data_IF_174511979933
#
_entry.id   IF_174511979933
#
_cell.length_a   1.000
_cell.length_b   1.000
_cell.length_c   1.000
_cell.angle_alpha   90.00
_cell.angle_beta   90.00
_cell.angle_gamma   90.00
#
_symmetry.space_group_name_H-M   'P 1'
#
loop_
_entity.id
_entity.type
_entity.pdbx_description
1 polymer ?
#
# COMPACT_ATOMS: atom_id res chain seq x y z
N UNK A 1 43.41 -13.33 5.43
CA UNK A 1 42.76 -11.49 4.77
C UNK A 1 41.48 -11.49 3.87
N UNK A 2 41.56 -12.46 2.63
CA UNK A 2 40.81 -12.28 1.66
C UNK A 2 39.07 -12.11 2.52
N UNK A 3 38.79 -13.82 3.32
CA UNK A 3 37.11 -13.27 4.15
C UNK A 3 37.07 -12.04 4.75
N UNK A 4 38.13 -11.52 5.78
CA UNK A 4 38.09 -10.37 6.03
C UNK A 4 37.54 -8.98 5.30
N UNK A 5 38.18 -8.91 4.09
CA UNK A 5 38.16 -8.12 3.26
C UNK A 5 36.59 -7.85 2.92
N UNK A 6 36.16 -9.31 2.49
CA UNK A 6 34.70 -9.62 1.76
C UNK A 6 33.72 -9.27 2.98
N UNK A 7 33.92 -9.35 4.24
CA UNK A 7 32.72 -9.46 5.33
C UNK A 7 32.71 -7.80 5.53
N UNK A 8 33.67 -7.01 5.32
CA UNK A 8 33.80 -5.54 5.36
C UNK A 8 33.30 -4.94 4.07
N UNK A 9 33.21 -5.24 2.74
CA UNK A 9 32.50 -5.02 1.64
C UNK A 9 30.86 -5.05 1.71
N UNK A 10 30.98 -6.54 2.25
CA UNK A 10 29.38 -6.68 2.38
C UNK A 10 28.93 -6.05 3.79
N UNK A 11 29.44 -5.71 4.79
CA UNK A 11 28.93 -4.50 5.80
C UNK A 11 28.46 -3.02 5.14
N UNK A 12 29.54 -2.65 4.29
CA UNK A 12 29.49 -1.83 4.04
C UNK A 12 28.44 -1.51 2.84
N UNK A 13 27.87 -2.38 2.30
CA UNK A 13 27.07 -2.07 0.79
C UNK A 13 25.89 -2.33 1.79
N UNK A 14 25.60 -3.08 2.56
CA UNK A 14 24.15 -3.07 3.37
C UNK A 14 24.16 -2.30 4.37
N UNK A 15 24.98 -1.33 5.39
CA UNK A 15 24.82 -0.54 5.76
C UNK A 15 24.36 0.99 4.60
N UNK A 16 24.97 1.08 3.83
CA UNK A 16 24.84 2.05 2.94
C UNK A 16 23.22 1.61 2.34
N UNK A 17 23.22 0.22 1.59
CA UNK A 17 21.82 0.09 1.36
C UNK A 17 20.55 0.70 2.47
N UNK A 18 21.07 0.23 4.57
CA UNK A 18 20.21 0.85 5.15
C UNK A 18 19.26 1.89 5.32
N UNK A 19 20.87 2.94 5.13
CA UNK A 19 20.35 4.25 5.10
C UNK A 19 19.89 4.93 4.09
N UNK A 20 19.85 4.66 2.94
CA UNK A 20 19.21 5.12 1.58
C UNK A 20 17.77 4.36 2.12
N UNK A 21 17.27 3.47 2.49
CA UNK A 21 15.91 3.36 2.44
C UNK A 21 15.56 4.18 3.87
N UNK A 22 16.35 4.39 4.78
CA UNK A 22 15.82 5.22 5.62
C UNK A 22 15.75 6.57 5.28
N UNK A 23 16.49 6.98 4.55
CA UNK A 23 16.61 8.36 4.07
C UNK A 23 15.08 8.39 2.59
N UNK A 24 14.95 7.10 2.11
CA UNK A 24 13.79 7.01 1.39
C UNK A 24 12.08 7.00 2.28
N UNK A 25 12.31 6.31 3.39
CA UNK A 25 10.77 6.08 4.14
C UNK A 25 10.97 7.54 4.80
N UNK A 26 11.94 8.57 5.50
CA UNK A 26 11.70 9.45 5.73
C UNK A 26 11.17 10.99 4.81
N UNK A 27 11.38 10.52 3.57
CA UNK A 27 11.18 11.69 2.46
C UNK A 27 9.28 11.78 2.05
N UNK A 28 8.89 11.05 2.27
CA UNK A 28 7.21 10.57 1.94
C UNK A 28 6.90 12.23 2.84
N UNK A 29 5.82 12.66 1.67
CA UNK A 29 5.01 13.89 2.35
C UNK A 29 3.63 13.25 3.07
N UNK A 30 3.32 14.06 4.48
CA UNK A 30 2.44 13.14 4.78
C UNK A 30 1.48 14.22 4.84
N UNK A 31 -0.31 13.83 4.86
CA UNK A 31 -1.46 14.69 4.97
C UNK A 31 -1.69 14.80 6.52
N UNK A 32 -1.85 16.31 6.48
CA UNK A 32 -2.15 16.64 8.05
C UNK A 32 -3.47 17.20 8.28
N UNK A 33 -3.92 16.65 9.62
CA UNK A 33 -5.39 17.23 9.58
C UNK A 33 -5.49 18.76 10.24
N UNK A 34 -4.40 18.85 10.61
CA UNK A 34 -4.36 20.73 10.60
C UNK A 34 -4.09 21.24 9.01
N UNK A 35 -4.53 20.59 7.74
CA UNK A 35 -4.49 21.35 7.01
C UNK A 35 -5.45 21.19 6.40
N UNK A 36 -6.65 20.60 6.60
CA UNK A 36 -7.75 19.77 6.17
C UNK A 36 -8.58 21.52 5.84
N UNK A 37 -9.12 21.34 4.33
CA UNK A 37 -9.77 22.23 4.62
C UNK A 37 -11.41 22.02 4.68
N UNK A 38 -12.36 23.12 4.97
CA UNK A 38 -13.58 22.75 5.88
C UNK A 38 -14.65 23.04 4.54
N UNK A 39 -13.78 23.80 3.37
CA UNK A 39 -15.30 24.14 2.16
C UNK A 39 -14.47 24.11 1.18
N UNK A 40 -15.00 23.90 0.04
CA UNK A 40 -14.35 23.69 -1.11
C UNK A 40 -14.94 23.28 -2.84
N UNK A 41 -14.96 22.37 -3.17
CA UNK A 41 -14.93 22.12 -4.64
C UNK A 41 -15.66 20.28 -4.02
N UNK A 42 -16.79 20.18 -4.39
CA UNK A 42 -17.58 18.73 -4.53
C UNK A 42 -17.32 17.72 -3.90
N UNK A 43 -16.58 17.13 -3.18
CA UNK A 43 -16.08 15.61 -3.42
C UNK A 43 -17.13 14.42 -3.09
N UNK A 44 -17.13 13.83 -4.32
CA UNK A 44 -17.96 12.73 -4.14
C UNK A 44 -17.09 11.31 -3.35
N UNK A 45 -17.22 10.85 -2.64
CA UNK A 45 -16.69 9.10 -1.60
C UNK A 45 -17.04 8.55 -2.50
N UNK A 46 -16.43 7.32 -3.10
CA UNK A 46 -17.04 6.41 -3.35
C UNK A 46 -16.55 4.87 -3.09
N UNK A 47 -17.11 3.84 -2.55
CA UNK A 47 -16.87 2.86 -1.78
C UNK A 47 -17.22 1.59 -2.29
N UNK A 48 -16.31 1.12 -2.79
CA UNK A 48 -16.80 -0.25 -3.65
C UNK A 48 -16.89 -1.69 -2.23
N UNK A 49 -18.32 -2.35 -2.25
CA UNK A 49 -18.61 -2.92 -1.30
C UNK A 49 -18.71 -4.16 -1.51
N UNK A 50 -17.74 -5.30 -1.01
CA UNK A 50 -18.29 -6.94 -1.45
C UNK A 50 -17.80 -7.64 -0.15
N UNK A 51 -18.93 -8.32 0.26
CA UNK A 51 -18.76 -9.02 1.88
C UNK A 51 -17.93 -8.40 2.49
N UNK A 52 -18.19 -6.98 3.07
CA UNK A 52 -17.59 -6.20 4.10
C UNK A 52 -18.68 -5.84 5.21
N UNK A 53 -19.20 -7.17 5.72
CA UNK A 53 -19.99 -6.99 6.87
C UNK A 53 -19.28 -6.36 8.33
N UNK A 54 -17.85 -6.89 8.03
CA UNK A 54 -17.25 -6.75 9.25
C UNK A 54 -16.34 -5.20 9.48
N UNK A 55 -16.53 -4.28 8.39
CA UNK A 55 -16.03 -3.02 8.24
C UNK A 55 -17.02 -1.67 7.59
N UNK A 56 -17.53 -2.19 6.77
CA UNK A 56 -18.52 -1.58 6.56
C UNK A 56 -18.85 -0.05 7.18
N UNK A 57 -19.43 -0.75 8.45
CA UNK A 57 -20.11 0.46 9.44
C UNK A 57 -18.99 1.34 9.81
N UNK A 58 -17.98 1.03 10.19
CA UNK A 58 -16.80 1.54 10.29
C UNK A 58 -16.35 2.64 9.38
N UNK A 59 -16.37 2.23 8.01
CA UNK A 59 -15.83 3.20 7.28
C UNK A 59 -17.46 4.38 6.78
N UNK A 60 -18.51 3.92 6.79
CA UNK A 60 -19.62 4.59 6.57
C UNK A 60 -19.33 5.90 7.94
N UNK A 61 -19.33 5.36 9.39
CA UNK A 61 -19.31 6.70 10.40
C UNK A 61 -18.11 7.40 9.91
N UNK A 62 -16.94 7.03 9.41
CA UNK A 62 -16.59 8.13 8.76
C UNK A 62 -16.27 9.11 7.54
N UNK A 63 -16.51 8.44 6.83
CA UNK A 63 -17.15 8.80 5.67
C UNK A 63 -18.25 9.60 6.10
N UNK A 64 -18.47 9.50 6.21
CA UNK A 64 -19.92 10.48 6.68
C UNK A 64 -20.18 11.51 7.86
N UNK A 65 -19.31 11.43 8.25
CA UNK A 65 -18.54 12.08 9.43
C UNK A 65 -17.46 13.47 8.73
N UNK A 66 -17.21 13.32 7.49
CA UNK A 66 -16.68 14.47 7.06
C UNK A 66 -16.58 15.60 7.60
N UNK A 67 -16.12 16.75 7.34
CA UNK A 67 -15.67 17.99 7.85
C UNK A 67 -15.64 19.13 6.87
N UNK A 68 -15.44 18.27 5.78
CA UNK A 68 -15.22 18.95 4.22
C UNK A 68 -16.80 19.18 3.73
N UNK A 69 -17.21 20.26 2.90
CA UNK A 69 -18.71 20.71 2.68
C UNK A 69 -17.95 21.31 1.16
N UNK A 70 -19.02 20.99 -0.14
CA UNK A 70 -20.32 19.84 0.43
C UNK A 70 -19.47 18.50 -0.36
N UNK A 71 -20.11 17.33 0.77
CA UNK A 71 -19.61 16.03 0.03
C UNK A 71 -20.54 14.76 0.52
N UNK A 72 -20.70 13.88 -0.39
CA UNK A 72 -21.43 12.95 -0.68
C UNK A 72 -20.80 11.52 -0.86
N UNK A 73 -21.73 10.64 -0.51
CA UNK A 73 -21.11 9.49 -0.73
C UNK A 73 -22.13 8.41 -1.49
N UNK A 74 -21.58 7.62 -1.98
CA UNK A 74 -21.88 6.37 -2.76
C UNK A 74 -21.20 4.93 -2.41
N UNK A 75 -22.02 4.06 -2.34
CA UNK A 75 -21.62 2.80 -1.78
C UNK A 75 -22.00 2.08 -2.98
N UNK A 76 -21.46 0.90 -3.64
CA UNK A 76 -21.15 0.49 -4.49
C UNK A 76 -21.39 -0.88 -4.37
N UNK A 77 -22.54 -1.77 -3.65
CA UNK A 77 -22.82 -3.33 -3.40
C UNK A 77 -22.66 -3.94 -4.46
N UNK A 78 -21.32 -4.80 -4.54
CA UNK A 78 -21.10 -5.70 -5.92
C UNK A 78 -21.85 -7.23 -5.15
N UNK A 79 -22.96 -7.47 -5.19
CA UNK A 79 -23.94 -8.49 -4.56
C UNK A 79 -23.24 -9.16 -3.94
N UNK A 80 -23.09 -8.83 -2.92
CA UNK A 80 -23.00 -9.13 -1.44
C UNK A 80 -23.68 -10.50 -1.23
N UNK A 81 -23.05 -11.26 -0.02
CA UNK A 81 -23.83 -12.42 -0.20
C UNK A 81 -23.73 -12.69 1.91
N UNK A 82 -23.48 -11.59 2.46
CA UNK A 82 -23.52 -11.48 4.20
C UNK A 82 -24.13 -10.58 4.21
N UNK A 83 -24.31 -10.13 5.70
CA UNK A 83 -24.94 -8.63 5.85
C UNK A 83 -24.64 -7.59 5.39
N UNK A 84 -23.90 -7.40 4.15
CA UNK A 84 -22.93 -5.88 3.86
C UNK A 84 -24.62 -4.76 2.91
N UNK A 85 -25.77 -5.58 2.52
CA UNK A 85 -26.97 -5.52 2.04
C UNK A 85 -27.59 -4.28 3.38
N UNK A 86 -27.52 -4.91 4.66
CA UNK A 86 -28.51 -5.04 4.89
C UNK A 86 -27.89 -3.64 6.17
N UNK A 87 -26.94 -3.42 6.45
CA UNK A 87 -25.61 -2.45 6.92
C UNK A 87 -26.09 -1.28 5.94
N UNK A 88 -25.85 -1.56 4.76
CA UNK A 88 -25.51 -0.79 3.71
C UNK A 88 -27.11 0.46 3.85
N UNK A 89 -28.16 -0.37 3.92
CA UNK A 89 -29.83 0.00 3.72
C UNK A 89 -30.23 0.56 5.41
N UNK A 90 -29.78 0.37 6.14
CA UNK A 90 -29.50 1.10 7.59
C UNK A 90 -29.29 2.32 7.29
N UNK A 91 -27.72 2.41 6.88
CA UNK A 91 -26.91 3.79 6.81
C UNK A 91 -27.67 4.68 6.52
N UNK A 92 -28.22 4.34 4.91
CA UNK A 92 -28.62 4.69 3.51
C UNK A 92 -30.03 5.73 4.32
N UNK A 93 -30.96 4.86 5.22
CA UNK A 93 -32.15 5.31 5.77
C UNK A 93 -31.79 6.59 6.60
N UNK A 94 -30.81 6.33 7.26
CA UNK A 94 -30.37 7.60 8.57
C UNK A 94 -29.65 8.79 7.87
N UNK A 95 -29.24 8.91 6.64
CA UNK A 95 -27.92 9.63 5.88
C UNK A 95 -28.61 9.61 4.69
N UNK A 96 -29.96 9.83 4.18
CA UNK A 96 -30.66 9.98 2.83
C UNK A 96 -30.02 11.10 2.07
N UNK A 97 -29.59 12.48 2.63
CA UNK A 97 -29.21 13.25 1.60
C UNK A 97 -27.80 13.37 1.47
N UNK A 98 -27.33 12.20 2.07
CA UNK A 98 -25.62 12.33 1.93
C UNK A 98 -24.73 10.84 1.36
N UNK A 99 -26.00 9.56 1.43
CA UNK A 99 -25.02 8.42 0.84
C UNK A 99 -26.52 7.49 0.43
N UNK A 100 -25.66 7.50 -1.09
CA UNK A 100 -26.56 6.84 -2.13
C UNK A 100 -25.86 5.54 -1.93
N UNK A 101 -26.79 4.21 -0.89
CA UNK A 101 -26.61 2.99 -1.17
C UNK A 101 -27.34 2.05 -3.21
N UNK A 102 -26.54 1.72 -3.66
CA UNK A 102 -26.44 1.29 -4.83
C UNK A 102 -26.40 -0.47 -5.44
N UNK A 103 -26.97 -0.83 -5.75
CA UNK A 103 -26.51 -2.30 -6.71
C UNK A 103 -25.75 -2.25 -7.14
N UNK A 104 -24.60 -3.07 -7.29
CA UNK A 104 -23.53 -2.63 -8.95
C UNK A 104 -24.20 -3.48 -9.73
N UNK A 105 -24.01 -3.12 -10.92
CA UNK A 105 -24.24 -3.72 -12.14
C UNK A 105 -23.81 -5.17 -12.57
N UNK A 106 -24.52 -5.91 -13.14
CA UNK A 106 -24.23 -7.60 -13.16
C UNK A 106 -22.44 -7.18 -13.73
N UNK A 107 -22.16 -7.93 -13.46
CA UNK A 107 -20.24 -7.91 -13.85
C UNK A 107 -20.17 -8.55 -15.55
N UNK A 108 -19.60 -7.08 -16.25
CA UNK A 108 -19.78 -7.24 -17.27
C UNK A 108 -18.19 -8.39 -17.85
N UNK A 109 -17.94 -8.94 -19.17
CA UNK A 109 -16.88 -9.83 -20.03
C UNK A 109 -15.89 -9.12 -19.61
N UNK A 110 -14.78 -9.65 -19.21
CA UNK A 110 -13.34 -8.95 -18.91
C UNK A 110 -13.15 -8.17 -17.78
N UNK A 111 -14.35 -7.56 -17.13
CA UNK A 111 -13.87 -6.93 -15.82
C UNK A 111 -13.71 -7.14 -14.80
N UNK A 112 -12.91 -6.95 -13.78
CA UNK A 112 -12.76 -7.14 -12.54
C UNK A 112 -13.59 -6.46 -11.77
N UNK A 113 -14.43 -7.17 -10.67
CA UNK A 113 -15.55 -6.26 -10.19
C UNK A 113 -15.33 -5.35 -9.29
N UNK A 114 -14.14 -4.95 -8.97
CA UNK A 114 -13.79 -3.72 -7.90
C UNK A 114 -13.85 -2.75 -9.17
N UNK A 115 -13.47 -2.61 -10.45
CA UNK A 115 -12.94 -2.28 -11.30
C UNK A 115 -14.43 -1.66 -11.62
N UNK A 116 -15.70 -2.77 -12.35
CA UNK A 116 -16.86 -2.02 -12.53
C UNK A 116 -17.60 -1.45 -11.24
N UNK A 117 -17.60 -1.52 -9.74
CA UNK A 117 -17.71 -1.13 -8.86
C UNK A 117 -17.49 0.70 -8.55
N UNK A 118 -16.09 0.12 -8.77
CA UNK A 118 -15.55 2.08 -8.97
C UNK A 118 -16.17 2.67 -10.34
N UNK A 119 -16.40 2.27 -11.83
CA UNK A 119 -16.83 2.97 -12.42
C UNK A 119 -18.06 3.10 -12.28
N UNK A 120 -18.78 2.41 -11.70
CA UNK A 120 -20.35 2.41 -12.21
C UNK A 120 -21.08 3.49 -10.60
N UNK A 121 -20.00 3.86 -9.35
CA UNK A 121 -19.85 4.33 -8.57
C UNK A 121 -19.82 6.18 -9.04
N UNK A 122 -18.82 6.00 -9.73
CA UNK A 122 -18.51 7.63 -10.25
C UNK A 122 -18.93 7.91 -10.93
N UNK A 123 -19.79 6.90 -12.42
CA UNK A 123 -20.27 7.73 -13.49
C UNK A 123 -21.97 8.31 -12.25
N UNK A 124 -21.95 7.88 -11.00
CA UNK A 124 -23.45 8.54 -10.37
C UNK A 124 -22.58 9.86 -9.94
N UNK A 125 -21.46 10.25 -9.59
CA UNK A 125 -21.22 10.90 -9.62
C UNK A 125 -20.55 12.39 -10.40
N UNK A 126 -21.63 12.67 -11.37
CA UNK A 126 -20.66 13.60 -12.36
C UNK A 126 -20.85 14.98 -12.11
N UNK A 127 -21.58 15.28 -11.36
CA UNK A 127 -21.27 16.63 -10.76
C UNK A 127 -20.03 16.93 -9.95
N UNK A 128 -19.53 15.73 -9.68
CA UNK A 128 -18.12 16.30 -8.32
C UNK A 128 -16.69 16.71 -9.02
N UNK A 129 -15.99 17.62 -8.58
CA UNK A 129 -14.93 18.02 -9.12
C UNK A 129 -13.69 17.34 -8.37
N UNK A 130 -13.92 16.10 -7.57
CA UNK A 130 -13.21 15.44 -7.24
C UNK A 130 -13.62 13.99 -6.42
N UNK A 131 -13.23 12.62 -6.99
CA UNK A 131 -13.77 11.65 -6.94
C UNK A 131 -12.97 10.85 -6.14
N UNK A 132 -13.16 10.56 -4.87
CA UNK A 132 -12.72 9.87 -3.65
C UNK A 132 -12.52 7.91 -3.48
N UNK A 133 -11.85 7.59 -4.11
CA UNK A 133 -12.10 5.76 -3.63
C UNK A 133 -11.55 5.49 -2.95
N UNK A 134 -12.25 5.01 -1.97
CA UNK A 134 -12.22 4.86 -0.39
C UNK A 134 -12.42 2.99 -0.47
N UNK A 135 -11.85 1.95 0.09
CA UNK A 135 -12.16 0.82 0.15
C UNK A 135 -12.72 0.72 1.46
N UNK A 136 -13.85 -0.37 1.88
CA UNK A 136 -15.15 -0.57 2.72
C UNK A 136 -13.95 -0.97 3.84
N UNK A 137 -12.76 -1.39 3.96
CA UNK A 137 -11.75 -1.75 4.92
C UNK A 137 -11.17 -0.77 5.64
N UNK A 138 -11.44 0.55 5.36
CA UNK A 138 -10.70 1.66 5.93
C UNK A 138 -11.16 2.60 7.18
N UNK A 139 -11.00 3.58 8.03
CA UNK A 139 -11.42 4.32 8.49
C UNK A 139 -11.06 5.49 8.45
N UNK A 140 -11.50 6.39 7.98
CA UNK A 140 -11.42 7.69 7.89
C UNK A 140 -11.52 8.73 8.74
N UNK A 141 -10.72 9.59 9.02
CA UNK A 141 -11.16 10.55 10.02
C UNK A 141 -12.04 11.73 9.31
N UNK A 142 -12.34 12.71 9.87
CA UNK A 142 -13.15 14.04 9.72
C UNK A 142 -12.80 14.18 8.71
N UNK A 143 -11.08 14.62 9.03
CA UNK A 143 -10.48 15.81 8.07
C UNK A 143 -9.91 15.51 7.04
N UNK A 144 -9.96 13.98 6.67
CA UNK A 144 -9.53 13.06 5.90
C UNK A 144 -9.30 14.00 4.18
N UNK A 145 -10.60 14.40 3.65
CA UNK A 145 -11.30 14.57 2.27
C UNK A 145 -10.49 16.18 2.47
N UNK A 146 -10.84 17.21 3.65
CA UNK A 146 -10.02 18.36 3.01
C UNK A 146 -8.59 18.34 3.35
N UNK A 147 -7.85 17.30 4.23
CA UNK A 147 -6.55 17.14 4.01
C UNK A 147 -6.23 16.74 2.35
N UNK A 148 -6.76 15.85 2.04
CA UNK A 148 -7.03 15.64 0.25
C UNK A 148 -6.82 16.42 -0.51
N UNK A 149 -7.58 17.11 -0.52
CA UNK A 149 -7.98 18.37 -1.66
C UNK A 149 -7.13 19.30 -1.14
N UNK A 150 -7.21 20.20 -0.31
CA UNK A 150 -6.02 21.11 0.28
C UNK A 150 -4.53 20.66 -0.40
N UNK A 151 -3.83 19.50 0.08
CA UNK A 151 -2.40 18.49 -0.43
C UNK A 151 -2.98 18.84 -1.70
N UNK A 152 -3.63 18.21 -2.69
CA UNK A 152 -3.74 18.23 -3.75
C UNK A 152 -3.50 19.49 -4.67
N UNK A 153 -4.73 20.80 -3.82
CA UNK A 153 -4.36 21.88 -4.92
C UNK A 153 -2.97 22.59 -4.60
N UNK A 154 -2.53 22.68 -3.07
CA UNK A 154 -0.99 22.57 -2.85
C UNK A 154 0.04 22.33 -3.92
N UNK A 155 -0.26 21.49 -4.12
CA UNK A 155 0.99 20.72 -5.16
C UNK A 155 0.41 20.71 -6.63
N UNK A 156 -0.26 21.26 -6.93
CA UNK A 156 -0.81 21.06 -8.60
C UNK A 156 -1.30 19.56 -8.76
N UNK A 157 -2.06 18.90 -7.95
CA UNK A 157 -2.28 17.37 -8.29
C UNK A 157 -2.87 17.00 -8.90
N UNK A 158 -3.20 16.25 -9.98
CA UNK A 158 -4.63 15.79 -10.27
C UNK A 158 -5.02 14.53 -9.31
N UNK A 159 -4.59 13.44 -9.44
CA UNK A 159 -4.77 12.92 -8.11
C UNK A 159 -3.61 12.69 -7.23
N UNK A 160 -4.26 12.01 -5.91
CA UNK A 160 -3.55 11.94 -4.74
C UNK A 160 -3.30 10.45 -4.05
N UNK A 161 -3.31 9.26 -4.12
CA UNK A 161 -2.66 8.36 -3.18
C UNK A 161 -2.45 8.57 -2.18
N UNK A 162 -3.36 7.86 -1.13
CA UNK A 162 -3.02 8.24 0.32
C UNK A 162 -2.52 6.79 1.13
N UNK A 163 -1.38 6.66 1.46
CA UNK A 163 -1.11 5.54 2.29
C UNK A 163 -1.89 5.69 3.95
N UNK A 164 -3.01 4.84 4.29
CA UNK A 164 -3.32 4.72 5.22
C UNK A 164 -2.43 4.26 6.40
N UNK A 165 -2.74 4.50 7.73
CA UNK A 165 -2.42 3.93 9.18
C UNK A 165 -2.44 2.47 9.09
N UNK A 166 -1.95 1.36 8.94
CA UNK A 166 -2.16 0.20 9.26
C UNK A 166 -2.33 -0.38 10.94
N UNK A 167 -3.49 -0.55 11.07
CA UNK A 167 -3.71 -1.50 11.83
C UNK A 167 -3.36 -2.66 12.49
N UNK A 168 -2.01 -2.92 12.91
CA UNK A 168 -1.63 -4.37 13.43
C UNK A 168 -1.64 -5.14 14.72
N UNK A 169 -3.11 -6.15 14.57
CA UNK A 169 -3.35 -6.10 16.51
C UNK A 169 -2.97 -8.22 16.53
N UNK A 170 -2.69 -8.86 15.14
CA UNK A 170 -2.11 -10.12 15.54
C UNK A 170 -0.46 -9.98 15.25
N UNK A 171 -0.38 -11.24 15.55
CA UNK A 171 1.28 -11.22 15.26
C UNK A 171 1.94 -11.64 13.95
N UNK A 172 1.50 -12.25 13.07
CA UNK A 172 0.95 -12.33 11.97
C UNK A 172 1.30 -11.20 11.04
N UNK A 173 0.36 -9.74 11.12
CA UNK A 173 -0.38 -9.06 10.93
C UNK A 173 1.38 -7.71 11.11
N UNK A 174 1.92 -8.28 11.91
CA UNK A 174 2.67 -7.11 12.91
C UNK A 174 4.66 -7.44 11.96
N UNK A 175 4.05 -8.92 11.61
CA UNK A 175 5.64 -9.38 11.29
C UNK A 175 5.35 -9.79 9.42
N UNK A 176 4.43 -9.92 9.16
CA UNK A 176 4.50 -9.59 7.61
C UNK A 176 3.92 -8.65 6.49
N UNK A 177 2.95 -7.47 7.56
CA UNK A 177 2.66 -6.38 6.57
C UNK A 177 3.50 -5.31 6.29
N UNK A 178 4.43 -5.35 7.77
CA UNK A 178 5.55 -4.10 7.55
C UNK A 178 6.76 -4.82 6.22
N UNK A 179 6.53 -5.90 6.71
CA UNK A 179 7.63 -6.45 5.26
C UNK A 179 7.46 -5.85 4.44
N UNK A 180 6.29 -6.13 3.88
CA UNK A 180 5.27 -6.06 2.67
C UNK A 180 5.73 -4.57 1.94
N UNK A 181 5.12 -3.76 3.08
CA UNK A 181 5.20 -2.21 2.89
C UNK A 181 6.51 -2.02 2.15
N UNK A 182 7.31 -2.70 3.11
CA UNK A 182 9.22 -1.88 3.07
C UNK A 182 9.40 -2.59 1.69
N UNK A 183 9.17 -3.87 1.14
CA UNK A 183 9.35 -4.33 -0.22
C UNK A 183 8.95 -3.82 -1.15
N UNK A 184 7.67 -2.89 -1.22
CA UNK A 184 6.66 -2.11 -2.08
C UNK A 184 7.66 -0.77 -2.29
N UNK A 185 7.95 -0.39 -1.03
CA UNK A 185 8.81 0.87 -1.18
C UNK A 185 10.20 0.58 -1.84
N UNK A 186 10.50 -0.18 -1.46
CA UNK A 186 11.69 -0.77 -2.00
C UNK A 186 11.73 -1.28 -3.89
N UNK A 187 11.06 -1.54 -4.41
CA UNK A 187 9.72 -2.39 -5.73
C UNK A 187 10.10 -1.13 -6.60
N UNK A 188 9.24 0.29 -5.77
CA UNK A 188 8.92 1.37 -6.57
C UNK A 188 9.79 2.74 -6.29
N UNK A 189 10.32 2.96 -7.31
CA UNK A 189 10.76 4.25 -7.22
C UNK A 189 10.49 6.13 -6.20
N UNK A 190 10.04 5.72 -5.21
CA UNK A 190 9.71 6.42 -4.75
C UNK A 190 10.17 8.16 -4.82
N UNK A 191 11.33 8.67 -4.73
CA UNK A 191 12.24 9.63 -5.29
C UNK A 191 11.57 10.27 -6.73
N UNK A 192 11.35 9.24 -7.42
CA UNK A 192 10.18 9.48 -9.03
C UNK A 192 8.76 10.14 -8.75
N UNK A 193 8.12 9.26 -7.87
CA UNK A 193 6.72 9.74 -7.40
C UNK A 193 6.70 10.72 -6.34
N UNK A 194 7.35 11.54 -6.41
CA UNK A 194 7.65 12.75 -5.83
C UNK A 194 7.97 14.21 -6.61
N UNK A 195 7.86 13.47 -7.67
CA UNK A 195 8.65 14.30 -8.82
C UNK A 195 7.52 14.06 -10.21
N UNK A 196 6.46 14.21 -10.28
CA UNK A 196 5.40 14.16 -11.11
C UNK A 196 5.28 14.46 -12.85
N UNK A 197 6.19 15.63 -12.67
CA UNK A 197 6.54 16.43 -13.60
C UNK A 197 7.77 15.20 -14.57
N UNK A 198 8.89 14.25 -13.59
CA UNK A 198 9.61 14.07 -14.27
C UNK A 198 9.66 12.31 -14.43
N UNK A 199 8.74 11.52 -13.96
CA UNK A 199 8.87 10.46 -13.18
C UNK A 199 8.04 9.93 -14.48
N UNK A 200 9.18 8.74 -14.86
CA UNK A 200 8.32 8.01 -15.99
C UNK A 200 6.71 6.92 -15.20
N UNK A 201 5.85 7.23 -16.31
CA UNK A 201 4.69 6.34 -15.90
C UNK A 201 4.56 5.28 -15.58
N UNK A 202 5.25 4.43 -15.72
CA UNK A 202 5.53 2.61 -15.06
C UNK A 202 6.22 3.10 -13.38
N UNK A 203 6.92 4.09 -12.76
CA UNK A 203 7.60 4.27 -11.75
C UNK A 203 6.06 4.75 -10.53
N UNK A 204 5.32 5.03 -11.22
CA UNK A 204 3.98 5.24 -10.17
C UNK A 204 3.82 4.05 -8.84
N UNK A 205 4.02 3.95 -7.82
CA UNK A 205 3.34 3.41 -6.59
C UNK A 205 1.50 4.26 -6.02
N UNK A 206 0.64 3.41 -6.09
CA UNK A 206 -0.56 4.19 -5.98
C UNK A 206 -0.96 2.98 -4.82
N UNK A 207 -1.99 3.01 -3.80
CA UNK A 207 -2.46 2.44 -2.70
C UNK A 207 -4.26 2.75 -3.38
N UNK A 208 -5.22 1.74 -3.07
CA UNK A 208 -6.43 1.47 -3.60
C UNK A 208 -7.11 2.07 -2.44
N UNK A 209 -6.43 1.77 -1.03
CA UNK A 209 -7.47 2.05 0.23
C UNK A 209 -7.90 3.75 -0.17
N UNK A 210 -7.25 4.53 -0.64
CA UNK A 210 -7.52 5.80 -0.42
C UNK A 210 -6.95 6.52 -1.89
N UNK A 211 -7.89 6.79 -2.53
CA UNK A 211 -7.08 7.58 -4.09
C UNK A 211 -8.13 8.42 -4.40
N UNK A 212 -7.65 9.84 -4.22
CA UNK A 212 -8.44 11.26 -4.49
C UNK A 212 -8.15 11.26 -6.14
N UNK A 213 -9.25 11.35 -7.04
CA UNK A 213 -9.05 11.65 -8.08
C UNK A 213 -9.50 13.11 -8.61
N UNK A 214 -9.08 14.06 -9.63
CA UNK A 214 -10.06 14.85 -10.10
C UNK A 214 -10.88 14.69 -11.45
N UNK A 215 -11.92 14.49 -11.15
CA UNK A 215 -12.88 14.33 -12.06
C UNK A 215 -12.36 14.13 -13.43
N UNK A 216 -12.19 15.55 -14.13
CA UNK A 216 -11.88 15.83 -15.39
C UNK A 216 -10.93 14.80 -15.62
N UNK A 217 -9.75 14.76 -14.81
CA UNK A 217 -9.00 13.93 -14.60
C UNK A 217 -9.10 12.49 -15.29
N UNK A 218 -10.00 11.95 -14.76
CA UNK A 218 -10.24 10.57 -14.33
C UNK A 218 -11.66 9.95 -15.80
N UNK A 219 -11.87 11.07 -15.98
CA UNK A 219 -13.25 11.19 -17.18
C UNK A 219 -12.08 10.66 -18.59
N UNK A 220 -11.32 11.91 -18.61
CA UNK A 220 -10.30 12.14 -19.81
C UNK A 220 -9.87 10.96 -19.93
N UNK A 221 -9.34 9.87 -18.94
CA UNK A 221 -8.63 8.44 -19.39
C UNK A 221 -9.71 7.35 -19.42
N UNK A 222 -11.24 7.46 -19.36
CA UNK A 222 -12.87 6.47 -19.60
C UNK A 222 -12.17 5.81 -17.89
N UNK A 223 -11.80 6.42 -16.44
CA UNK A 223 -11.93 5.94 -15.56
C UNK A 223 -11.15 4.78 -15.52
N UNK A 224 -11.89 3.58 -14.87
CA UNK A 224 -11.72 2.30 -14.43
C UNK A 224 -11.94 1.45 -16.02
N UNK A 225 -12.66 2.10 -16.70
CA UNK A 225 -12.91 0.88 -17.67
C UNK A 225 -11.12 1.03 -18.25
N UNK A 226 -10.45 2.00 -18.51
CA UNK A 226 -9.05 1.64 -18.63
C UNK A 226 -8.81 0.53 -18.37
N UNK A 227 -8.58 0.28 -17.11
CA UNK A 227 -8.21 -0.95 -16.31
C UNK A 227 -8.75 -1.92 -16.04
N UNK A 228 -10.39 -1.97 -16.28
CA UNK A 228 -10.84 -3.01 -16.31
C UNK A 228 -10.59 -4.30 -15.67
N UNK A 229 -9.75 -4.86 -16.30
CA UNK A 229 -9.41 -6.40 -16.77
C UNK A 229 -7.78 -6.26 -15.49
N UNK A 230 -7.96 -5.09 -14.88
CA UNK A 230 -6.37 -5.28 -13.94
C UNK A 230 -6.75 -5.60 -12.26
N UNK A 231 -6.05 -6.41 -11.65
CA UNK A 231 -5.88 -6.91 -10.53
C UNK A 231 -5.45 -5.56 -9.36
N UNK A 232 -4.61 -5.09 -10.24
CA UNK A 232 -3.80 -4.00 -9.38
C UNK A 232 -4.44 -2.65 -10.33
N UNK A 233 -5.72 -2.44 -9.97
CA UNK A 233 -6.16 -1.46 -10.84
C UNK A 233 -5.97 0.07 -10.35
N UNK A 234 -5.24 0.17 -9.58
CA UNK A 234 -4.92 1.59 -8.26
C UNK A 234 -3.73 1.93 -8.86
N UNK A 235 -2.67 1.11 -8.98
CA UNK A 235 -1.37 1.36 -9.64
C UNK A 235 -1.43 1.60 -11.24
N UNK A 236 -2.42 0.73 -12.22
CA UNK A 236 -2.71 1.00 -13.34
C UNK A 236 -3.44 1.85 -13.85
N UNK A 237 -4.73 2.66 -12.91
CA UNK A 237 -5.01 4.10 -13.21
C UNK A 237 -4.03 5.01 -13.14
N UNK A 238 -2.98 5.38 -12.44
CA UNK A 238 -2.45 6.22 -11.41
C UNK A 238 -1.16 5.72 -13.04
N UNK A 239 -1.10 4.69 -13.47
CA UNK A 239 -0.33 4.83 -14.37
C UNK A 239 -0.92 5.59 -16.01
N UNK A 240 -2.07 5.45 -15.90
CA UNK A 240 -2.95 5.50 -17.12
C UNK A 240 -2.99 7.28 -16.98
N UNK A 241 -3.07 7.96 -15.95
CA UNK A 241 -3.58 8.96 -15.80
C UNK A 241 -2.14 9.61 -15.70
N UNK A 242 -0.77 9.43 -15.53
CA UNK A 242 0.35 9.57 -15.72
C UNK A 242 0.70 9.59 -17.07
N UNK A 243 0.59 8.67 -18.00
CA UNK A 243 0.43 8.65 -19.63
C UNK A 243 -0.39 9.81 -19.82
N UNK A 244 -1.68 9.91 -19.46
CA UNK A 244 -2.07 11.20 -19.99
C UNK A 244 -1.86 12.64 -19.88
N UNK A 245 -0.84 12.42 -19.16
CA UNK A 245 0.16 13.80 -18.99
C UNK A 245 -0.24 14.67 -17.18
N UNK A 246 -1.15 14.03 -16.74
CA UNK A 246 -1.51 14.14 -15.07
C UNK A 246 -0.78 13.76 -14.03
N UNK A 247 -0.53 14.56 -12.90
CA UNK A 247 -0.22 15.01 -12.04
C UNK A 247 -0.35 14.01 -10.89
N UNK A 248 -0.06 12.73 -10.22
CA UNK A 248 -0.23 12.08 -9.58
C UNK A 248 0.87 12.22 -8.41
N UNK A 249 0.60 12.24 -7.60
CA UNK A 249 1.56 11.99 -5.92
C UNK A 249 0.88 11.04 -5.10
N UNK A 250 1.65 11.30 -4.21
CA UNK A 250 1.93 9.88 -3.01
C UNK A 250 2.45 10.45 -1.95
N UNK A 251 1.21 9.85 -0.64
CA UNK A 251 1.60 10.93 0.81
C UNK A 251 1.02 9.93 1.52
N UNK A 252 1.76 9.98 2.72
CA UNK A 252 1.20 9.16 4.34
C UNK A 252 0.24 10.06 4.93
N UNK A 253 -0.68 9.36 5.02
CA UNK A 253 -2.19 9.71 5.81
C UNK A 253 -2.28 9.13 7.16
N UNK A 254 -1.66 8.93 7.89
CA UNK A 254 -1.47 8.27 9.17
C UNK A 254 -2.48 8.59 10.09
N UNK A 255 -2.84 10.07 10.76
CA UNK A 255 -3.08 10.89 11.21
C UNK A 255 -4.72 11.00 10.56
N UNK A 256 -5.06 10.93 9.39
CA UNK A 256 -6.47 11.24 8.54
C UNK A 256 -7.20 10.04 8.08
N UNK A 257 -6.79 8.72 8.06
CA UNK A 257 -7.10 7.23 7.71
C UNK A 257 -6.28 6.18 8.12
N UNK A 258 -7.06 5.17 8.69
CA UNK A 258 -6.76 3.83 9.35
C UNK A 258 -7.53 2.62 8.21
N UNK A 259 -6.23 1.55 8.66
CA UNK A 259 -7.24 0.47 7.53
C UNK A 259 -6.51 -0.75 8.28
N UNK A 260 -7.29 -1.63 8.75
CA UNK A 260 -7.47 -3.16 8.69
C UNK A 260 -7.36 -4.22 7.88
N UNK A 261 -5.88 -4.32 6.67
CA UNK A 261 -6.88 -5.41 5.75
C UNK A 261 -6.72 -6.71 6.07
N UNK A 262 -6.01 -7.50 7.43
CA UNK A 262 -6.19 -8.52 7.41
C UNK A 262 -6.22 -8.98 8.55
N UNK A 263 -7.28 -9.95 8.98
CA UNK A 263 -7.33 -10.64 10.54
C UNK A 263 -6.39 -11.91 10.61
N UNK A 264 -6.18 -12.65 9.96
CA UNK A 264 -4.85 -13.72 10.17
C UNK A 264 -4.42 -13.78 9.09
N UNK A 265 -3.55 -15.06 9.71
CA UNK A 265 -1.92 -15.20 8.32
C UNK A 265 -2.87 -15.78 7.05
N UNK A 266 -4.07 -16.37 7.06
CA UNK A 266 -4.74 -17.14 5.62
C UNK A 266 -5.44 -15.77 5.28
N UNK A 267 -5.68 -14.83 5.74
CA UNK A 267 -5.95 -13.41 4.56
C UNK A 267 -4.71 -12.92 4.15
N UNK A 268 -3.90 -12.66 5.27
CA UNK A 268 -2.46 -12.18 4.63
C UNK A 268 -2.32 -13.16 3.47
N UNK A 269 -1.60 -14.49 3.81
CA UNK A 269 -1.11 -15.09 2.65
C UNK A 269 -2.24 -15.04 0.96
N UNK A 270 -3.62 -15.31 1.30
CA UNK A 270 -4.42 -15.16 0.04
C UNK A 270 -4.55 -13.73 -0.68
N UNK A 271 -4.44 -12.68 0.34
CA UNK A 271 -4.34 -11.23 -0.30
C UNK A 271 -3.15 -10.85 -0.90
N UNK A 272 -1.93 -10.86 0.23
CA UNK A 272 -0.40 -10.70 -0.32
C UNK A 272 -0.53 -11.93 -2.04
N UNK A 273 -0.59 -12.84 -2.30
CA UNK A 273 -0.59 -13.74 -3.03
C UNK A 273 -1.01 -12.96 -4.71
N UNK A 274 -2.11 -12.15 -4.60
CA UNK A 274 -2.63 -11.52 -5.53
C UNK A 274 -1.71 -10.77 -6.17
N UNK A 275 -0.79 -9.96 -5.10
CA UNK A 275 -0.18 -8.83 -5.25
C UNK A 275 1.51 -9.20 -6.00
N UNK A 276 1.85 -10.34 -5.17
CA UNK A 276 2.65 -10.99 -5.56
C UNK A 276 2.75 -11.73 -7.52
N UNK A 277 1.58 -12.19 -7.48
CA UNK A 277 1.57 -12.27 -9.38
C UNK A 277 1.15 -10.76 -10.46
N UNK A 278 0.50 -10.24 -9.92
CA UNK A 278 0.25 -9.21 -10.46
C UNK A 278 1.62 -8.23 -10.93
N UNK A 279 1.92 -8.09 -9.16
CA UNK A 279 3.40 -6.85 -9.68
C UNK A 279 4.17 -7.72 -10.57
N UNK A 280 4.76 -9.21 -10.53
CA UNK A 280 5.73 -9.85 -11.62
C UNK A 280 5.20 -9.20 -13.03
N UNK A 281 4.05 -9.15 -13.37
CA UNK A 281 3.86 -8.53 -14.50
C UNK A 281 3.88 -7.08 -15.04
N UNK A 282 4.16 -6.16 -13.97
CA UNK A 282 4.47 -5.28 -13.97
C UNK A 282 5.77 -4.63 -14.16
N UNK A 283 6.31 -5.33 -13.32
CA UNK A 283 7.82 -5.02 -12.98
C UNK A 283 8.76 -6.18 -12.55
N UNK A 284 8.81 -7.48 -13.59
CA UNK A 284 9.71 -8.15 -13.01
C UNK A 284 11.08 -8.03 -12.47
N UNK A 285 11.88 -7.32 -13.16
CA UNK A 285 13.26 -7.17 -12.63
C UNK A 285 13.13 -6.06 -12.01
N UNK A 286 12.55 -5.43 -11.26
CA UNK A 286 12.27 -4.46 -10.33
C UNK A 286 12.08 -4.89 -8.92
N UNK A 287 10.86 -5.95 -9.12
CA UNK A 287 10.52 -7.09 -8.24
C UNK A 287 11.92 -7.99 -7.97
N UNK A 288 12.67 -8.75 -8.50
CA UNK A 288 13.91 -9.41 -8.40
C UNK A 288 14.70 -8.63 -7.58
N UNK A 289 15.37 -7.47 -7.94
CA UNK A 289 16.29 -6.52 -7.29
C UNK A 289 15.64 -5.73 -5.88
N UNK A 290 14.34 -5.93 -5.69
CA UNK A 290 13.63 -5.62 -4.77
C UNK A 290 13.68 -6.84 -3.38
N UNK A 291 13.62 -7.92 -4.09
CA UNK A 291 13.68 -9.41 -3.25
C UNK A 291 15.27 -9.48 -2.40
N UNK A 292 16.65 -9.68 -3.79
CA UNK A 292 17.78 -9.69 -3.69
C UNK A 292 17.96 -8.84 -2.66
N UNK A 293 17.60 -7.28 -2.94
CA UNK A 293 18.08 -6.20 -2.12
C UNK A 293 17.46 -6.79 -0.66
N UNK A 294 16.53 -7.01 -0.45
CA UNK A 294 15.51 -7.01 1.12
C UNK A 294 16.26 -8.16 1.81
N UNK A 295 16.34 -9.54 1.10
CA UNK A 295 16.74 -10.51 1.42
C UNK A 295 18.63 -10.36 1.69
N UNK A 296 19.45 -9.24 1.33
CA UNK A 296 20.74 -9.44 1.26
C UNK A 296 20.66 -8.40 2.67
N UNK A 297 20.05 -7.30 3.12
CA UNK A 297 19.34 -6.36 4.59
C UNK A 297 19.27 -7.15 5.11
N UNK A 298 18.15 -8.05 5.41
CA UNK A 298 17.39 -9.06 6.16
C UNK A 298 17.67 -9.79 6.63
N UNK A 299 17.88 -11.01 5.94
CA UNK A 299 18.36 -12.29 6.17
C UNK A 299 20.04 -12.20 5.70
N UNK A 300 21.22 -11.31 5.51
CA UNK A 300 22.35 -11.51 5.07
C UNK A 300 22.73 -11.18 5.94
N UNK A 301 22.56 -9.86 6.88
CA UNK A 301 22.83 -9.01 8.06
C UNK A 301 23.14 -9.12 9.37
N UNK A 302 22.10 -10.58 9.83
CA UNK A 302 22.25 -10.87 10.99
C UNK A 302 23.59 -12.16 10.64
N UNK A 303 23.63 -12.88 10.06
CA UNK A 303 24.60 -14.31 9.28
C UNK A 303 26.30 -13.76 9.26
N UNK A 304 26.19 -12.57 8.18
CA UNK A 304 27.23 -11.46 8.38
C UNK A 304 27.92 -11.00 9.48
N UNK A 305 27.04 -10.67 10.58
CA UNK A 305 27.76 -10.50 12.08
C UNK A 305 28.51 -12.09 12.61
N UNK A 306 27.05 -12.96 12.85
CA UNK A 306 27.73 -13.98 13.12
C UNK A 306 29.46 -14.64 12.53
N UNK A 307 29.20 -14.43 11.05
CA UNK A 307 30.63 -15.03 10.52
C UNK A 307 31.78 -14.03 10.63
N UNK A 308 31.67 -13.02 10.73
CA UNK A 308 32.68 -12.04 11.27
C UNK A 308 32.95 -12.43 12.68
N UNK A 309 31.84 -12.42 13.45
CA UNK A 309 32.91 -12.79 14.95
C UNK A 309 33.01 -14.75 14.70
N UNK A 310 32.62 -15.21 14.29
CA UNK A 310 33.30 -16.78 14.03
C UNK A 310 35.05 -16.22 13.14
N UNK A 311 35.22 -14.95 12.70
CA UNK A 311 36.64 -14.92 11.68
C UNK A 311 37.21 -14.26 12.70
N UNK A 312 37.00 -13.31 13.66
CA UNK A 312 37.83 -13.07 14.50
C UNK A 312 37.88 -13.53 15.38
N UNK A 313 37.10 -14.40 16.09
CA UNK A 313 37.72 -15.62 17.34
C UNK A 313 38.91 -16.56 16.83
N UNK A 314 38.56 -16.91 15.14
CA UNK A 314 39.37 -17.93 14.38
C UNK A 314 40.52 -17.45 14.12
N UNK A 315 40.68 -16.11 13.85
CA UNK A 315 41.61 -15.72 13.30
C UNK A 315 42.10 -13.99 13.68
N UNK A 316 42.36 -13.95 14.90
CA UNK A 316 42.46 -12.81 15.81
C UNK A 316 43.63 -11.63 15.10
N UNK A 317 43.21 -11.34 14.03
CA UNK A 317 44.35 -10.12 13.29
C UNK A 317 43.03 -8.96 13.53
N UNK A 318 43.81 -7.77 13.19
CA UNK A 318 43.05 -6.42 13.27
C UNK A 318 41.91 -6.30 11.90
N UNK A 319 42.29 -7.16 11.16
CA UNK A 319 41.45 -7.02 9.61
C UNK A 319 40.23 -7.72 10.33
N UNK A 320 40.03 -8.78 11.22
CA UNK A 320 39.24 -9.76 11.52
C UNK A 320 38.49 -8.80 12.70
N UNK A 321 39.38 -8.06 13.42
CA UNK A 321 38.15 -7.38 14.17
C UNK A 321 37.59 -5.69 13.40
N UNK A 322 38.12 -5.46 12.54
CA UNK A 322 37.54 -4.54 11.81
C UNK A 322 35.94 -4.90 11.21
N UNK A 323 36.00 -5.57 10.22
CA UNK A 323 35.22 -6.91 9.73
C UNK A 323 34.30 -7.08 10.65
N UNK A 324 34.31 -7.82 12.23
CA UNK A 324 33.17 -7.54 12.87
C UNK A 324 32.76 -6.36 13.33
N UNK A 325 33.46 -5.47 13.70
CA UNK A 325 33.22 -4.38 13.75
C UNK A 325 31.68 -3.31 12.60
N UNK A 326 32.70 -3.68 11.37
CA UNK A 326 31.71 -3.37 10.39
C UNK A 326 30.45 -3.97 10.26
N UNK A 327 30.26 -5.46 10.55
CA UNK A 327 29.35 -5.93 10.17
C UNK A 327 28.34 -6.09 11.70
N UNK A 328 29.04 -5.61 12.87
CA UNK A 328 28.20 -5.62 13.89
C UNK A 328 27.28 -3.95 13.65
N UNK A 329 27.97 -2.71 13.26
CA UNK A 329 27.41 -1.76 12.72
C UNK A 329 26.69 -1.73 11.73
N UNK A 330 26.39 -2.60 10.49
CA UNK A 330 25.81 -2.63 9.38
C UNK A 330 24.55 -3.38 10.09
N UNK A 331 24.28 -4.78 10.48
CA UNK A 331 23.68 -5.18 11.63
C UNK A 331 22.73 -4.19 12.54
N UNK A 332 22.82 -3.36 13.58
CA UNK A 332 22.65 -2.38 14.35
C UNK A 332 22.17 -1.51 13.64
N UNK A 333 22.33 -1.01 12.44
CA UNK A 333 22.00 0.34 11.90
C UNK A 333 20.68 -0.29 11.37
N UNK A 334 20.70 -1.79 10.62
CA UNK A 334 19.53 -2.42 10.21
C UNK A 334 18.45 -2.49 11.62
N UNK A 335 18.56 -3.05 12.25
CA UNK A 335 17.74 -3.48 13.84
C UNK A 335 17.14 -1.83 13.99
N UNK A 336 18.24 -0.77 14.13
CA UNK A 336 17.70 0.81 14.08
C UNK A 336 16.90 1.10 13.50
N UNK A 337 16.85 0.75 11.94
CA UNK A 337 15.37 1.00 10.53
C UNK A 337 14.68 0.47 11.09
N UNK A 338 14.63 -0.86 11.42
CA UNK A 338 13.23 -1.83 11.32
C UNK A 338 12.83 -1.11 12.85
N UNK A 339 13.54 -0.95 13.90
CA UNK A 339 13.19 -0.55 15.38
C UNK A 339 12.46 0.79 15.18
N UNK A 340 12.68 2.15 14.28
CA UNK A 340 12.47 3.08 14.14
C UNK A 340 10.69 2.63 13.36
N UNK A 341 10.96 2.27 12.33
CA UNK A 341 9.66 1.61 11.39
C UNK A 341 8.54 0.66 12.37
N UNK A 342 9.14 0.07 12.76
CA UNK A 342 7.51 -0.56 13.93
C UNK A 342 7.19 0.64 14.80
N UNK A 343 8.16 1.48 15.63
CA UNK A 343 7.19 2.45 16.18
C UNK A 343 7.23 4.17 15.85
N UNK A 344 7.30 4.23 14.25
CA UNK A 344 6.90 5.69 14.02
C UNK A 344 5.71 5.18 12.85
N UNK A 345 5.71 4.24 12.31
CA UNK A 345 4.68 3.78 11.00
C UNK A 345 3.56 3.20 11.59
N UNK A 346 3.85 2.07 12.49
CA UNK A 346 2.73 1.06 12.87
C UNK A 346 2.53 1.17 14.58
N UNK A 347 3.30 2.20 15.44
CA UNK A 347 2.93 2.28 17.00
C UNK A 347 3.15 1.67 17.39
N UNK A 348 3.63 0.53 17.31
CA UNK A 348 4.02 -0.77 17.73
C UNK A 348 5.49 -1.02 18.34
N UNK A 349 6.30 -1.82 19.24
CA UNK A 349 7.14 -2.23 20.45
C UNK A 349 8.20 -2.30 19.32
N UNK A 350 9.71 -1.65 19.66
CA UNK A 350 10.74 -1.54 18.82
C UNK A 350 11.29 -2.64 18.84
N UNK A 351 11.27 -3.58 20.16
CA UNK A 351 11.60 -5.49 20.08
C UNK A 351 11.34 -6.55 18.90
N UNK A 352 10.03 -5.78 18.61
CA UNK A 352 9.64 -6.59 17.04
C UNK A 352 10.70 -6.23 16.21
N UNK A 353 11.53 -5.55 15.93
CA UNK A 353 12.50 -5.60 14.65
C UNK A 353 13.60 -6.66 14.96
N UNK A 354 13.67 -7.38 15.76
CA UNK A 354 14.57 -8.70 16.36
C UNK A 354 13.63 -9.61 15.23
N UNK A 355 12.15 -9.97 15.10
CA UNK A 355 11.27 -10.69 14.21
C UNK A 355 11.18 -10.36 12.97
N UNK A 356 11.90 -9.00 12.47
CA UNK A 356 11.97 -8.93 10.50
C UNK A 356 12.42 -10.05 10.06
N UNK A 357 13.39 -11.09 10.52
CA UNK A 357 14.27 -11.96 9.49
C UNK A 357 12.83 -12.89 8.95
N UNK A 358 12.37 -13.50 10.14
CA UNK A 358 10.99 -14.16 10.30
C UNK A 358 9.84 -13.59 9.32
N UNK A 359 9.44 -12.44 9.56
CA UNK A 359 8.43 -11.60 8.70
C UNK A 359 9.05 -12.13 6.87
N UNK A 360 10.27 -11.59 7.14
CA UNK A 360 10.58 -11.87 5.41
C UNK A 360 10.22 -13.02 4.61
N UNK A 361 10.98 -13.89 5.47
CA UNK A 361 10.73 -15.63 5.06
C UNK A 361 9.12 -15.94 5.14
N UNK A 362 8.09 -15.43 6.31
CA UNK A 362 7.10 -15.52 5.16
C UNK A 362 6.40 -15.03 4.30
N UNK A 363 7.25 -13.84 3.91
CA UNK A 363 6.53 -12.98 2.77
C UNK A 363 7.00 -13.92 2.00
N UNK A 364 8.52 -14.18 1.81
CA UNK A 364 8.93 -14.93 0.74
C UNK A 364 8.18 -16.09 0.41
N UNK A 365 7.52 -17.08 1.26
CA UNK A 365 7.10 -18.32 1.33
C UNK A 365 5.53 -18.05 0.78
N UNK A 366 4.85 -17.10 0.94
CA UNK A 366 3.81 -16.43 0.58
C UNK A 366 4.18 -16.23 -1.17
N UNK A 367 5.04 -15.25 -1.66
CA UNK A 367 5.02 -14.99 -2.99
C UNK A 367 5.84 -16.45 -3.55
N UNK A 368 6.01 -17.47 -2.92
CA UNK A 368 6.63 -18.51 -3.94
C UNK A 368 5.61 -19.31 -3.83
N UNK A 369 4.77 -19.55 -2.45
CA UNK A 369 3.53 -20.74 -3.07
C UNK A 369 2.52 -19.38 -4.05
N UNK A 370 2.58 -18.70 -4.08
CA UNK A 370 1.51 -17.42 -5.50
C UNK A 370 1.98 -18.15 -6.57
N UNK A 371 3.53 -17.95 -6.74
CA UNK A 371 3.71 -17.96 -8.26
C UNK A 371 3.95 -19.15 -8.91
N UNK A 372 3.81 -20.25 -7.74
CA UNK A 372 4.07 -21.71 -7.98
C UNK A 372 2.38 -22.19 -8.75
N UNK A 373 1.39 -21.78 -7.89
CA UNK A 373 -0.12 -22.15 -8.17
C UNK A 373 -0.27 -21.23 -9.25
N UNK A 374 0.44 -20.04 -9.95
CA UNK A 374 -0.01 -19.56 -11.17
C UNK A 374 0.88 -20.59 -12.51
N UNK A 375 2.28 -20.74 -11.70
CA UNK A 375 2.44 -21.32 -12.89
C UNK A 375 2.00 -22.94 -13.53
N UNK A 376 1.00 -23.43 -11.85
CA UNK A 376 0.13 -24.85 -12.29
C UNK A 376 -1.25 -24.50 -12.85
N UNK A 377 -1.32 -23.20 -13.31
CA UNK A 377 -2.79 -22.66 -14.19
C UNK A 377 -3.93 -22.30 -13.12
N UNK A 378 -3.79 -22.59 -11.41
CA UNK A 378 -4.64 -22.66 -11.29
C UNK A 378 -5.30 -21.25 -10.66
N UNK A 379 -4.96 -20.19 -11.57
CA UNK A 379 -5.26 -18.86 -11.01
C UNK A 379 -5.36 -18.44 -9.65
N UNK A 380 -5.55 -16.82 -9.44
CA UNK A 380 -5.45 -16.75 -8.36
C UNK A 380 -7.31 -16.45 -7.81
N UNK A 381 -7.17 -16.54 -6.58
CA UNK A 381 -8.56 -16.54 -5.48
C UNK A 381 -8.71 -15.44 -4.84
N UNK A 382 -9.86 -14.73 -4.96
CA UNK A 382 -9.89 -13.36 -4.62
C UNK A 382 -11.53 -13.47 -4.35
N UNK A 383 -11.77 -13.15 -2.74
CA UNK A 383 -13.57 -12.87 -2.12
C UNK A 383 -14.77 -13.85 -3.28
N UNK A 384 -13.87 -15.09 -3.49
CA UNK A 384 -14.78 -16.24 -3.98
C UNK A 384 -14.65 -16.04 -5.48
N UNK A 385 -13.82 -14.98 -6.43
CA UNK A 385 -13.99 -15.08 -6.96
C UNK A 385 -12.47 -15.34 -8.00
N UNK A 386 -12.22 -16.61 -9.26
CA UNK A 386 -11.19 -17.05 -9.54
C UNK A 386 -11.11 -16.08 -10.65
N UNK A 387 -9.53 -15.40 -10.61
CA UNK A 387 -9.17 -14.40 -11.60
C UNK A 387 -7.55 -15.20 -12.65
N UNK A 388 -8.38 -15.38 -13.56
CA UNK A 388 -7.38 -16.33 -14.72
C UNK A 388 -6.17 -15.50 -14.72
N UNK A 389 -4.91 -15.74 -14.66
CA UNK A 389 -3.81 -15.44 -14.64
C UNK A 389 -3.51 -14.93 -16.72
#
# INVERSE_FOLDING_TARGET
>A
MPAALVLIALALVIGLLTLLDAKRARRLPALSASDAWHSGPLVTIIIPARNEAANLARCLDGALQQSHAPCAVIVVDDHSTDETPHILARYAAQHPDRLHGVVGRPLPPGWVGKCNACYYGASRAKQSAWLLFLDADTAPAPELVGALVAFAERHRLDAVSALPFNELHTLPEQLVLPVFYQFALVAFPLQKNLNPDTAPPNTVLANGQCLLVRSAAYWAIDGHAAVKDKVLEDVELARALRRAGFRVGLATAFDVIRVRMYRNFGEIAQGLGKHATAGRRASGWRAFWAVTRMTLTVLASPLLALAAALNAATQPTPLAFLALVSAALAYGAQWAFWAWRYHAWYRLPRHLAWLVPLGWMLYLAIVIRSTTRVWLGRGVVWKERTYSS
#
